data_IF_717127214113
#
_entry.id   IF_717127214113
#
_cell.length_a   1.000
_cell.length_b   1.000
_cell.length_c   1.000
_cell.angle_alpha   90.00
_cell.angle_beta   90.00
_cell.angle_gamma   90.00
#
_symmetry.space_group_name_H-M   'P 1'
#
loop_
_entity.id
_entity.type
_entity.pdbx_description
1 polymer ?
#
# COMPACT_ATOMS: atom_id res chain seq x y z
N UNK A 1 8.35 -16.64 -7.73
CA UNK A 1 7.32 -16.30 -9.00
C UNK A 1 6.79 -14.75 -8.78
N UNK A 2 6.34 -14.07 -8.07
CA UNK A 2 5.32 -13.19 -7.43
C UNK A 2 6.12 -11.95 -7.10
N UNK A 3 5.81 -10.67 -7.69
CA UNK A 3 6.38 -9.41 -7.36
C UNK A 3 5.49 -8.28 -7.13
N UNK A 4 5.65 -7.39 -6.32
CA UNK A 4 4.61 -6.04 -5.85
C UNK A 4 5.24 -5.09 -5.57
N UNK A 5 4.69 -4.08 -6.08
CA UNK A 5 5.31 -2.70 -5.87
C UNK A 5 4.37 -2.23 -5.13
N UNK A 6 4.75 -1.27 -3.73
CA UNK A 6 3.99 -0.61 -2.61
C UNK A 6 4.00 1.09 -2.74
N UNK A 7 3.52 1.75 -2.97
CA UNK A 7 4.59 3.38 -3.05
C UNK A 7 2.72 3.63 -2.11
N UNK A 8 3.32 4.64 -1.09
CA UNK A 8 2.60 5.70 -0.21
C UNK A 8 3.38 7.04 -0.19
N UNK A 9 2.36 8.30 0.09
CA UNK A 9 2.63 9.11 0.21
C UNK A 9 1.25 10.14 1.23
N UNK A 10 2.01 10.45 2.66
CA UNK A 10 1.36 10.65 3.72
C UNK A 10 1.05 12.29 3.43
N UNK A 11 0.62 12.18 2.21
CA UNK A 11 -0.45 13.39 1.43
C UNK A 11 -2.08 14.29 1.92
N UNK A 12 -2.50 13.89 2.86
CA UNK A 12 -2.97 14.24 3.63
C UNK A 12 -4.62 13.83 2.82
N UNK A 13 -4.63 12.62 1.84
CA UNK A 13 -5.53 12.84 0.80
C UNK A 13 -6.16 10.99 0.60
N UNK A 14 -6.72 10.52 1.26
CA UNK A 14 -7.28 9.21 0.47
C UNK A 14 -7.68 8.84 -0.61
N UNK A 15 -6.56 8.06 -1.01
CA UNK A 15 -6.47 7.32 -2.69
C UNK A 15 -6.14 5.87 -2.66
N UNK A 16 -6.52 4.28 -3.12
CA UNK A 16 -6.44 4.01 -3.41
C UNK A 16 -6.33 3.43 -4.95
N UNK A 17 -4.90 3.12 -5.20
CA UNK A 17 -4.92 3.00 -6.94
C UNK A 17 -4.29 1.31 -6.86
N UNK A 18 -5.49 0.08 -7.13
CA UNK A 18 -5.02 -1.08 -6.91
C UNK A 18 -4.96 -1.74 -8.02
N UNK A 19 -4.11 -2.30 -8.55
CA UNK A 19 -3.79 -2.92 -9.88
C UNK A 19 -3.03 -4.75 -9.54
N UNK A 20 -4.33 -5.17 -9.19
CA UNK A 20 -3.92 -6.76 -8.75
C UNK A 20 -4.56 -7.53 -9.62
N UNK A 21 -4.08 -8.34 -10.63
CA UNK A 21 -5.43 -9.77 -10.91
C UNK A 21 -4.88 -10.88 -10.14
N UNK A 22 -5.64 -11.25 -9.42
CA UNK A 22 -5.15 -12.38 -8.68
C UNK A 22 -5.43 -13.73 -9.83
N UNK A 23 -4.92 -14.69 -9.41
CA UNK A 23 -4.74 -15.95 -9.97
C UNK A 23 -5.74 -16.62 -9.87
N UNK A 24 -6.27 -16.64 -8.36
CA UNK A 24 -7.90 -17.34 -7.93
C UNK A 24 -8.16 -16.33 -6.86
N UNK A 25 -9.75 -16.57 -6.57
CA UNK A 25 -10.50 -15.52 -5.84
C UNK A 25 -10.21 -15.78 -4.46
N UNK A 26 -9.82 -17.13 -4.03
CA UNK A 26 -9.31 -17.64 -2.74
C UNK A 26 -8.23 -17.99 -2.51
N UNK A 27 -8.07 -17.75 -1.00
CA UNK A 27 -6.37 -18.49 -0.93
C UNK A 27 -7.14 -18.98 0.55
N UNK A 28 -7.30 -20.60 0.43
CA UNK A 28 -8.32 -21.56 1.81
C UNK A 28 -9.59 -20.99 2.45
N UNK A 29 -10.09 -20.36 3.20
CA UNK A 29 -11.10 -20.24 3.13
C UNK A 29 -10.99 -18.58 2.99
N UNK A 30 -10.18 -17.67 3.12
CA UNK A 30 -10.00 -16.13 2.86
C UNK A 30 -9.99 -15.82 1.62
N UNK A 31 -11.36 -14.58 1.21
CA UNK A 31 -11.59 -14.30 0.23
C UNK A 31 -10.56 -12.92 -0.28
N UNK A 32 -9.95 -12.86 -1.27
CA UNK A 32 -8.82 -11.86 -1.95
C UNK A 32 -9.17 -10.62 -2.15
N UNK A 33 -11.00 -10.56 -2.27
CA UNK A 33 -11.25 -9.22 -2.60
C UNK A 33 -11.15 -8.35 -1.21
N UNK A 34 -11.02 -9.36 -0.17
CA UNK A 34 -10.81 -8.85 1.06
C UNK A 34 -9.47 -7.75 1.49
N UNK A 35 -8.75 -8.01 0.70
CA UNK A 35 -7.28 -7.58 0.03
C UNK A 35 -7.61 -5.98 0.04
N UNK A 36 -8.25 -5.55 -0.90
CA UNK A 36 -8.78 -4.34 -1.57
C UNK A 36 -9.62 -3.60 -0.29
N UNK A 37 -10.36 -4.36 0.21
CA UNK A 37 -10.85 -3.43 1.04
C UNK A 37 -10.57 -3.41 2.47
N UNK A 38 -9.45 -4.47 2.50
CA UNK A 38 -8.60 -3.48 3.72
C UNK A 38 -7.81 -2.49 3.52
N UNK A 39 -7.28 -2.32 2.63
CA UNK A 39 -6.40 -1.03 1.78
C UNK A 39 -7.31 0.13 1.31
N UNK A 40 -8.42 -0.14 0.93
CA UNK A 40 -9.27 0.86 1.16
C UNK A 40 -9.79 1.00 2.37
N UNK A 41 -9.99 0.72 3.76
CA UNK A 41 -10.42 0.96 4.90
C UNK A 41 -9.41 1.59 4.96
N UNK A 42 -8.35 1.09 5.04
CA UNK A 42 -6.21 2.09 5.51
C UNK A 42 -6.81 3.34 4.86
N UNK A 43 -6.99 3.48 3.71
CA UNK A 43 -6.30 5.06 2.90
C UNK A 43 -7.71 5.85 3.17
N UNK A 44 -9.12 5.38 3.61
CA UNK A 44 -10.03 6.25 4.07
C UNK A 44 -9.59 6.69 5.92
N UNK A 45 -9.00 6.28 6.40
CA UNK A 45 -8.52 6.69 7.92
C UNK A 45 -7.21 7.39 8.08
N UNK A 46 -6.22 6.50 7.16
CA UNK A 46 -4.58 7.01 7.74
C UNK A 46 -4.76 8.78 6.29
N UNK A 47 -5.65 8.97 5.96
CA UNK A 47 -5.78 9.87 5.02
C UNK A 47 -4.53 10.38 3.78
N UNK A 48 -3.83 8.95 3.44
CA UNK A 48 -3.02 8.41 2.51
C UNK A 48 -3.19 8.50 1.27
N UNK A 49 -2.45 8.53 -0.06
CA UNK A 49 -2.13 7.95 -1.17
C UNK A 49 -1.99 6.92 -1.56
N UNK A 50 -1.76 5.69 -2.01
CA UNK A 50 -1.30 4.51 -1.54
C UNK A 50 -1.30 3.92 -3.14
N UNK A 51 -0.77 3.58 -3.47
CA UNK A 51 -0.74 2.84 -4.92
C UNK A 51 0.06 0.78 -5.03
N UNK A 52 -0.67 -0.05 -5.13
CA UNK A 52 -0.65 -1.50 -4.87
C UNK A 52 -0.30 -1.67 -6.55
N UNK A 53 1.13 -2.20 -6.98
CA UNK A 53 0.58 -3.12 -8.49
C UNK A 53 1.31 -4.24 -8.12
N UNK A 54 0.68 -5.43 -8.50
CA UNK A 54 1.22 -6.52 -8.42
C UNK A 54 1.98 -6.82 -9.98
N UNK A 55 3.01 -6.92 -10.32
CA UNK A 55 3.70 -6.94 -11.34
C UNK A 55 3.88 -8.13 -12.44
N UNK A 56 3.65 -9.08 -11.05
CA UNK A 56 3.88 -10.85 -11.42
C UNK A 56 3.31 -11.47 -10.04
N UNK A 57 2.90 -12.70 -10.77
CA UNK A 57 2.45 -13.92 -9.72
C UNK A 57 1.38 -14.93 -10.80
N UNK A 58 1.68 -15.96 -9.92
CA UNK A 58 0.89 -17.21 -10.49
C UNK A 58 0.15 -17.73 -9.15
N UNK A 59 0.76 -17.67 -8.36
CA UNK A 59 0.05 -18.04 -6.98
C UNK A 59 -0.75 -17.35 -6.12
N UNK A 60 -2.40 -16.96 -5.92
CA UNK A 60 -2.75 -15.58 -5.15
C UNK A 60 -2.32 -15.90 -3.75
N UNK A 61 -1.89 -16.41 -2.88
CA UNK A 61 -1.38 -16.79 -1.68
C UNK A 61 0.06 -15.64 -1.81
N UNK A 62 0.64 -16.39 -2.57
CA UNK A 62 2.41 -14.83 -2.45
C UNK A 62 1.99 -13.61 -3.25
N UNK A 63 1.01 -13.41 -4.19
CA UNK A 63 0.21 -12.25 -4.46
C UNK A 63 0.25 -11.20 -3.08
N UNK A 64 -1.17 -12.03 -2.76
CA UNK A 64 -1.03 -11.41 -1.44
C UNK A 64 0.01 -11.01 -0.43
N UNK A 65 0.75 -11.65 0.11
CA UNK A 65 1.83 -11.76 0.81
C UNK A 65 2.97 -10.63 0.45
N UNK A 66 2.97 -10.84 -1.11
CA UNK A 66 4.48 -9.66 -1.11
C UNK A 66 3.40 -8.06 -1.39
N UNK A 67 2.42 -8.05 -1.69
CA UNK A 67 1.52 -6.77 -1.86
C UNK A 67 2.07 -6.28 -0.26
N UNK A 68 1.55 -7.18 0.87
CA UNK A 68 1.60 -6.83 2.45
C UNK A 68 3.24 -6.45 2.87
N UNK A 69 4.16 -7.26 2.20
CA UNK A 69 5.61 -7.17 2.80
C UNK A 69 5.87 -5.83 1.75
N UNK A 70 5.53 -5.64 0.50
CA UNK A 70 6.09 -4.36 0.00
C UNK A 70 5.22 -2.86 0.72
N UNK A 71 4.33 -3.10 0.89
CA UNK A 71 3.18 -1.96 2.02
C UNK A 71 4.20 -1.86 3.08
N UNK A 72 4.43 -2.62 3.96
CA UNK A 72 4.68 -2.73 4.81
C UNK A 72 6.10 -2.08 4.97
N UNK A 73 7.19 -2.41 4.17
CA UNK A 73 8.56 -1.72 3.53
C UNK A 73 8.29 -0.20 3.23
N UNK A 74 7.46 -0.18 2.41
CA UNK A 74 6.93 1.57 1.67
C UNK A 74 6.51 2.20 3.05
N UNK A 75 5.49 2.17 4.47
CA UNK A 75 4.89 2.57 5.14
C UNK A 75 6.10 2.61 5.94
N UNK A 76 7.06 1.66 6.39
CA UNK A 76 8.29 2.35 7.43
C UNK A 76 9.12 2.96 7.02
N UNK A 77 9.38 3.14 5.69
CA UNK A 77 10.30 4.21 4.79
C UNK A 77 9.74 5.76 4.93
N UNK A 78 8.13 5.68 4.99
CA UNK A 78 7.52 6.91 4.26
C UNK A 78 7.34 7.35 5.91
N UNK A 79 7.12 6.47 7.12
CA UNK A 79 6.60 7.09 8.75
C UNK A 79 8.26 7.25 9.27
N UNK A 80 9.24 7.11 8.81
CA UNK A 80 10.63 7.21 9.06
C UNK A 80 10.94 8.87 9.39
N UNK A 81 11.47 9.20 10.40
CA UNK A 81 11.42 10.66 10.53
C UNK A 81 12.81 11.19 10.16
N UNK A 82 13.00 11.98 9.10
CA UNK A 82 14.06 12.56 8.44
C UNK A 82 14.88 13.62 9.72
N UNK A 83 16.02 12.93 9.80
CA UNK A 83 16.90 14.18 10.51
C UNK A 83 17.13 15.94 9.75
N UNK A 84 17.14 15.54 8.39
CA UNK A 84 17.37 16.43 7.59
C UNK A 84 16.30 17.39 7.25
N UNK A 85 15.04 16.70 7.81
CA UNK A 85 13.79 17.47 7.59
C UNK A 85 13.31 17.85 9.21
N UNK A 86 13.48 18.00 10.10
CA UNK A 86 13.44 18.23 11.32
C UNK A 86 12.53 19.43 11.43
N UNK A 87 10.77 19.60 11.93
CA UNK A 87 10.84 20.77 12.13
C UNK A 87 9.71 21.37 10.74
N UNK A 88 10.57 20.61 9.61
CA UNK A 88 9.78 20.84 8.54
C UNK A 88 8.26 20.14 7.81
N UNK A 89 7.54 20.79 7.20
CA UNK A 89 6.27 20.03 6.79
C UNK A 89 6.16 19.42 5.18
N UNK A 90 6.31 18.42 5.11
CA UNK A 90 7.36 18.11 3.71
C UNK A 90 6.10 18.39 2.45
N UNK A 91 5.33 19.65 2.42
CA UNK A 91 4.43 20.10 1.32
C UNK A 91 4.96 21.59 0.91
N UNK A 92 5.02 21.91 -0.11
CA UNK A 92 5.11 23.35 -0.78
C UNK A 92 3.63 23.82 -0.28
N UNK A 93 3.41 23.77 0.10
CA UNK A 93 1.50 24.02 0.78
C UNK A 93 1.76 24.57 2.18
N UNK A 94 2.84 24.02 2.74
CA UNK A 94 2.99 24.27 4.07
C UNK A 94 1.90 23.65 5.55
N UNK A 95 1.06 22.91 4.76
CA UNK A 95 0.24 22.08 5.87
C UNK A 95 -0.06 20.48 5.25
N UNK A 96 -0.10 19.10 5.65
CA UNK A 96 -0.78 18.19 5.33
C UNK A 96 -1.82 17.87 6.34
#
# INVERSE_FOLDING_TARGET
EALSRGVVDFSGRSGLHYFVDYTRARIGDFDVDLVREFFQGFVNHAGVSLHIDNLRGDNAHHQCETIFKAFGRALRMAAEVDPRATGVVPSTKGSL
#
